data_IF_749356396363
#
_entry.id   IF_749356396363
#
_cell.length_a   1.000
_cell.length_b   1.000
_cell.length_c   1.000
_cell.angle_alpha   90.00
_cell.angle_beta   90.00
_cell.angle_gamma   90.00
#
_symmetry.space_group_name_H-M   'P 1'
#
loop_
_entity.id
_entity.type
_entity.pdbx_description
1 polymer ?
#
# COMPACT_ATOMS: atom_id res chain seq x y z
N UNK A 1 -27.14 -11.89 17.37
CA UNK A 1 -26.80 -13.16 17.27
C UNK A 1 -25.73 -12.68 16.05
N UNK A 2 -24.36 -13.30 15.86
CA UNK A 2 -23.40 -12.23 15.02
C UNK A 2 -23.17 -13.38 13.90
N UNK A 3 -24.40 -14.32 13.25
CA UNK A 3 -24.27 -15.36 12.18
C UNK A 3 -25.09 -14.92 10.90
N UNK A 4 -23.60 -15.43 9.88
CA UNK A 4 -24.14 -14.68 8.46
C UNK A 4 -25.19 -14.94 7.84
N UNK A 5 -26.19 -14.28 7.81
CA UNK A 5 -27.69 -14.30 6.87
C UNK A 5 -27.65 -13.97 5.44
N UNK A 6 -26.67 -13.25 4.98
CA UNK A 6 -26.66 -13.08 3.62
C UNK A 6 -25.41 -12.09 3.42
N UNK A 7 -24.97 -12.71 2.00
CA UNK A 7 -24.00 -12.40 1.30
C UNK A 7 -24.12 -11.83 -0.01
N UNK A 8 -24.01 -10.09 -0.52
CA UNK A 8 -24.44 -9.47 -1.88
C UNK A 8 -23.63 -9.24 -2.58
N UNK A 9 -22.72 -10.23 -3.24
CA UNK A 9 -21.57 -9.43 -4.08
C UNK A 9 -22.09 -8.52 -5.48
N UNK A 10 -21.22 -7.53 -5.73
CA UNK A 10 -21.49 -6.99 -7.26
C UNK A 10 -20.19 -6.55 -7.98
N UNK A 11 -19.92 -5.65 -8.59
CA UNK A 11 -19.27 -5.01 -9.59
C UNK A 11 -19.34 -3.98 -9.87
N UNK A 12 -18.07 -2.78 -9.18
CA UNK A 12 -18.54 -1.63 -8.84
C UNK A 12 -17.23 -1.08 -10.20
N UNK A 13 -17.10 -0.19 -10.65
CA UNK A 13 -15.70 1.08 -10.95
C UNK A 13 -15.06 1.71 -9.96
N UNK A 14 -13.48 0.78 -10.13
CA UNK A 14 -12.32 1.10 -9.30
C UNK A 14 -12.17 3.13 -9.70
N UNK A 15 -11.15 3.59 -9.51
CA UNK A 15 -10.89 5.13 -9.57
C UNK A 15 -10.29 4.97 -11.34
N UNK A 16 -9.73 4.01 -11.80
CA UNK A 16 -9.39 3.77 -12.77
C UNK A 16 -10.34 4.25 -14.07
N UNK A 17 -11.79 3.65 -13.71
CA UNK A 17 -12.77 2.90 -14.55
C UNK A 17 -12.52 1.89 -14.34
N UNK A 18 -12.38 0.83 -13.92
CA UNK A 18 -11.86 -0.51 -14.23
C UNK A 18 -13.21 -1.15 -12.98
N UNK A 19 -13.56 -2.14 -13.64
CA UNK A 19 -14.14 -3.31 -12.97
C UNK A 19 -13.78 -3.47 -11.85
N UNK A 20 -14.31 -3.34 -10.22
CA UNK A 20 -14.12 -4.24 -9.14
C UNK A 20 -15.10 -4.90 -8.49
N UNK A 21 -14.46 -5.78 -7.24
CA UNK A 21 -15.50 -6.21 -6.58
C UNK A 21 -16.00 -5.18 -5.55
N UNK A 22 -17.26 -5.45 -4.79
CA UNK A 22 -17.55 -4.83 -3.66
C UNK A 22 -19.05 -6.12 -3.24
N UNK A 23 -18.81 -6.43 -1.68
CA UNK A 23 -19.68 -7.19 -1.07
C UNK A 23 -19.93 -6.55 0.03
N UNK A 24 -21.15 -6.85 0.57
CA UNK A 24 -22.06 -6.72 1.84
C UNK A 24 -22.45 -8.00 2.17
N UNK A 25 -22.06 -8.13 3.83
CA UNK A 25 -22.46 -8.78 4.52
C UNK A 25 -23.80 -8.75 5.40
N UNK A 26 -24.67 -9.10 5.68
CA UNK A 26 -25.77 -8.89 6.93
C UNK A 26 -25.63 -9.70 7.68
N UNK A 27 -25.52 -9.86 8.89
CA UNK A 27 -25.88 -10.59 10.27
C UNK A 27 -27.45 -10.81 10.59
N UNK A 28 -27.91 -12.12 11.41
CA UNK A 28 -29.09 -11.87 11.59
C UNK A 28 -29.52 -10.83 12.81
N UNK A 29 -28.50 -10.40 13.48
CA UNK A 29 -29.02 -8.69 14.42
C UNK A 29 -29.17 -7.98 13.53
N UNK A 30 -29.11 -7.76 12.60
CA UNK A 30 -29.14 -6.66 11.16
C UNK A 30 -28.19 -5.61 11.53
N UNK A 31 -26.82 -6.14 11.83
CA UNK A 31 -25.45 -5.35 11.67
C UNK A 31 -25.14 -5.55 10.17
N UNK A 32 -24.45 -4.48 9.29
CA UNK A 32 -24.03 -4.98 8.32
C UNK A 32 -22.48 -4.47 7.93
N UNK A 33 -22.11 -5.60 7.21
CA UNK A 33 -20.46 -4.90 6.57
C UNK A 33 -20.45 -4.69 4.92
N UNK A 34 -19.84 -3.38 4.36
CA UNK A 34 -19.84 -3.52 3.14
C UNK A 34 -18.44 -3.28 3.06
N UNK A 35 -17.53 -3.98 1.95
CA UNK A 35 -16.04 -3.69 1.52
C UNK A 35 -15.63 -3.64 -0.26
N UNK A 36 -14.75 -2.79 -0.33
CA UNK A 36 -14.65 -2.80 -2.04
C UNK A 36 -13.25 -2.98 -1.61
N UNK A 37 -13.02 -3.73 -3.02
CA UNK A 37 -11.18 -4.50 -3.19
C UNK A 37 -10.46 -3.49 -4.19
N UNK A 38 -9.09 -3.16 -4.17
CA UNK A 38 -8.97 -2.22 -4.36
C UNK A 38 -8.12 -3.38 -5.59
N UNK A 39 -7.24 -2.56 -6.69
CA UNK A 39 -6.64 -3.54 -8.08
C UNK A 39 -5.38 -3.28 -8.34
N UNK A 40 -3.95 -3.62 -8.60
CA UNK A 40 -2.79 -3.33 -9.30
C UNK A 40 -3.14 -2.54 -10.50
N UNK A 41 -1.50 -1.89 -10.85
CA UNK A 41 -1.47 -1.57 -12.20
C UNK A 41 -0.12 -2.28 -12.28
N UNK A 42 1.14 -2.47 -11.87
CA UNK A 42 1.81 -3.62 -11.68
C UNK A 42 1.54 -4.33 -10.53
N UNK A 43 1.92 -5.68 -10.59
CA UNK A 43 1.71 -6.93 -9.45
C UNK A 43 3.04 -7.21 -10.02
N UNK A 44 3.22 -7.95 -8.47
CA UNK A 44 4.32 -9.27 -8.73
C UNK A 44 4.09 -10.13 -9.18
N UNK A 45 4.63 -11.35 -9.86
CA UNK A 45 4.62 -11.92 -10.26
C UNK A 45 4.30 -13.51 -9.31
N UNK A 46 3.97 -13.45 -8.09
CA UNK A 46 3.63 -14.16 -7.03
C UNK A 46 2.65 -13.61 -6.15
N UNK A 47 1.97 -12.86 -6.32
CA UNK A 47 0.26 -12.00 -5.49
C UNK A 47 -0.57 -13.31 -6.10
N UNK A 48 -1.49 -13.46 -5.21
CA UNK A 48 -2.84 -14.22 -5.18
C UNK A 48 -3.43 -13.43 -6.52
N UNK A 49 -4.16 -14.41 -7.32
CA UNK A 49 -5.01 -14.38 -8.33
C UNK A 49 -6.46 -12.99 -8.19
N UNK A 50 -6.26 -12.07 -8.90
CA UNK A 50 -7.30 -10.95 -9.36
C UNK A 50 -7.94 -11.65 -10.21
N UNK A 51 -9.28 -12.26 -9.69
CA UNK A 51 -10.35 -13.59 -11.14
C UNK A 51 -10.90 -12.34 -12.12
N UNK A 52 -10.72 -12.44 -13.13
CA UNK A 52 -10.87 -11.51 -14.67
C UNK A 52 -11.79 -12.74 -15.52
N UNK A 53 -12.75 -12.07 -15.69
CA UNK A 53 -13.54 -12.43 -16.95
C UNK A 53 -12.96 -13.06 -18.16
N UNK A 54 -11.85 -11.94 -18.57
CA UNK A 54 -11.62 -12.37 -19.91
C UNK A 54 -12.21 -11.88 -21.23
N UNK A 55 -13.58 -11.71 -20.74
CA UNK A 55 -14.39 -11.05 -21.88
C UNK A 55 -14.09 -9.88 -22.55
N UNK A 56 -12.96 -9.86 -23.56
CA UNK A 56 -12.60 -8.62 -24.67
C UNK A 56 -14.20 -7.90 -24.82
N UNK A 57 -15.34 -8.26 -24.81
CA UNK A 57 -16.55 -8.05 -25.43
C UNK A 57 -17.37 -6.70 -24.56
N UNK A 58 -16.68 -7.04 -23.01
CA UNK A 58 -16.86 -6.17 -22.05
C UNK A 58 -15.79 -5.66 -21.18
N UNK A 59 -15.86 -4.49 -21.01
CA UNK A 59 -14.70 -3.59 -20.12
C UNK A 59 -13.12 -4.19 -20.76
N UNK A 60 -13.15 -4.38 -22.08
CA UNK A 60 -12.07 -4.70 -22.48
C UNK A 60 -11.14 -6.30 -22.14
N UNK A 61 -12.05 -6.88 -21.14
CA UNK A 61 -11.49 -7.82 -20.54
C UNK A 61 -11.39 -8.29 -19.21
N UNK A 62 -11.56 -6.94 -18.66
CA UNK A 62 -11.11 -6.59 -17.16
C UNK A 62 -12.82 -6.88 -15.85
N UNK A 63 -13.45 -6.97 -17.10
CA UNK A 63 -14.79 -7.57 -16.30
C UNK A 63 -14.82 -8.40 -14.75
N UNK A 64 -15.26 -8.57 -13.84
CA UNK A 64 -15.48 -9.18 -12.55
C UNK A 64 -16.59 -10.21 -12.02
N UNK A 65 -17.25 -10.25 -13.16
CA UNK A 65 -18.62 -11.30 -12.68
C UNK A 65 -18.79 -12.45 -12.66
N UNK A 66 -17.30 -12.99 -12.81
CA UNK A 66 -17.28 -14.37 -12.57
C UNK A 66 -16.91 -14.68 -10.82
N UNK A 67 -16.13 -13.38 -10.43
CA UNK A 67 -15.58 -13.01 -9.49
C UNK A 67 -16.75 -12.82 -8.23
N UNK A 68 -17.83 -11.98 -8.66
CA UNK A 68 -18.99 -11.87 -8.08
C UNK A 68 -20.30 -12.94 -8.36
N UNK A 69 -20.73 -13.79 -9.17
CA UNK A 69 -21.18 -15.13 -9.42
C UNK A 69 -20.86 -16.44 -7.75
N UNK A 70 -19.08 -16.27 -7.94
CA UNK A 70 -18.40 -17.31 -6.77
C UNK A 70 -18.64 -16.40 -5.58
N UNK A 71 -19.34 -15.16 -5.39
CA UNK A 71 -19.23 -14.32 -4.08
C UNK A 71 -20.98 -14.62 -3.76
N UNK A 72 -21.96 -14.75 -4.67
CA UNK A 72 -22.99 -14.99 -4.86
C UNK A 72 -23.29 -16.14 -4.25
N UNK A 73 -22.72 -17.37 -4.78
CA UNK A 73 -22.92 -18.30 -4.59
C UNK A 73 -21.97 -19.32 -3.80
N UNK A 74 -21.19 -20.34 -3.97
CA UNK A 74 -20.45 -20.83 -3.09
C UNK A 74 -19.44 -20.25 -2.16
N UNK A 75 -19.38 -19.19 -2.40
CA UNK A 75 -18.85 -18.30 -0.84
C UNK A 75 -19.54 -18.31 0.04
N UNK A 76 -21.07 -17.30 -0.16
CA UNK A 76 -22.10 -17.32 0.15
C UNK A 76 -22.39 -18.64 0.87
N UNK A 77 -22.99 -19.70 0.06
CA UNK A 77 -22.98 -21.10 0.51
C UNK A 77 -22.23 -21.23 1.65
N UNK A 78 -20.93 -21.45 1.89
CA UNK A 78 -19.48 -21.80 2.82
C UNK A 78 -19.85 -21.11 4.08
N UNK A 79 -20.22 -19.69 4.13
CA UNK A 79 -20.38 -18.52 5.02
C UNK A 79 -21.62 -18.54 5.65
N UNK A 80 -22.86 -18.99 5.28
CA UNK A 80 -23.91 -18.84 5.87
C UNK A 80 -23.78 -19.67 6.78
N UNK A 81 -24.73 -18.99 7.84
CA UNK A 81 -24.58 -19.51 9.42
C UNK A 81 -23.03 -19.40 10.02
N UNK A 82 -22.09 -19.24 9.58
CA UNK A 82 -20.89 -18.58 10.32
C UNK A 82 -20.80 -18.06 11.76
N UNK A 83 -20.42 -17.74 12.27
CA UNK A 83 -20.29 -16.33 13.21
C UNK A 83 -19.24 -15.26 12.75
N UNK A 84 -19.81 -14.12 12.12
CA UNK A 84 -18.84 -13.11 12.19
C UNK A 84 -17.71 -13.06 12.90
N UNK A 85 -17.58 -13.03 14.11
CA UNK A 85 -16.95 -12.25 15.31
C UNK A 85 -15.68 -13.54 15.17
N UNK A 86 -15.55 -14.46 14.45
CA UNK A 86 -14.38 -15.88 14.21
C UNK A 86 -13.55 -15.56 12.91
N UNK A 87 -13.39 -14.63 12.89
CA UNK A 87 -12.74 -13.43 11.60
C UNK A 87 -11.61 -14.64 11.00
N UNK A 88 -11.19 -15.31 12.23
CA UNK A 88 -9.65 -16.64 11.10
C UNK A 88 -10.34 -17.82 11.22
N UNK A 89 -11.55 -18.08 11.95
CA UNK A 89 -12.32 -19.15 10.72
C UNK A 89 -12.84 -18.95 9.52
N UNK A 90 -13.55 -17.93 9.85
CA UNK A 90 -14.39 -17.22 8.44
C UNK A 90 -13.09 -17.48 7.30
N UNK A 91 -12.08 -16.75 7.52
CA UNK A 91 -10.81 -16.68 6.23
C UNK A 91 -10.32 -18.36 6.08
N UNK A 92 -10.44 -19.18 7.21
CA UNK A 92 -9.88 -19.97 7.15
C UNK A 92 -10.56 -21.03 5.96
N UNK A 93 -12.13 -20.52 5.96
CA UNK A 93 -13.24 -21.49 5.05
C UNK A 93 -13.28 -20.78 4.05
N UNK A 94 -12.78 -19.57 3.80
CA UNK A 94 -12.83 -19.29 2.29
C UNK A 94 -10.92 -19.78 1.93
N UNK A 95 -10.37 -19.88 2.52
CA UNK A 95 -8.72 -20.45 1.91
C UNK A 95 -9.18 -21.85 1.71
N UNK A 96 -9.38 -23.07 2.62
CA UNK A 96 -10.31 -24.25 2.06
C UNK A 96 -10.67 -23.88 1.24
N UNK A 97 -11.84 -23.21 1.00
CA UNK A 97 -12.98 -23.37 0.15
C UNK A 97 -11.90 -23.45 -1.49
N UNK A 98 -11.22 -22.17 -1.84
CA UNK A 98 -10.58 -22.22 -3.04
C UNK A 98 -9.53 -23.31 -3.01
N UNK A 99 -8.80 -23.71 -2.32
CA UNK A 99 -8.16 -24.90 -2.17
C UNK A 99 -6.46 -24.79 -3.43
N UNK A 100 -6.48 -23.81 -3.20
CA UNK A 100 -5.32 -23.46 -4.51
C UNK A 100 -4.24 -22.33 -3.87
N UNK A 101 -3.05 -22.36 -3.80
CA UNK A 101 -2.00 -21.48 -3.09
C UNK A 101 -1.87 -19.91 -3.65
N UNK A 102 -2.51 -19.59 -4.75
CA UNK A 102 -2.88 -18.17 -5.57
C UNK A 102 -4.48 -17.61 -5.65
N UNK A 103 -5.47 -18.43 -4.70
CA UNK A 103 -6.57 -18.35 -4.78
C UNK A 103 -7.30 -18.34 -5.99
N UNK A 104 -6.46 -19.04 -7.26
CA UNK A 104 -7.00 -18.46 -8.59
C UNK A 104 -8.32 -18.95 -8.92
N UNK A 105 -9.11 -20.52 -7.98
CA UNK A 105 -10.14 -21.00 -8.41
C UNK A 105 -11.33 -19.46 -8.47
N UNK A 106 -11.48 -19.22 -6.92
CA UNK A 106 -12.35 -18.40 -6.63
C UNK A 106 -12.01 -16.37 -7.04
N UNK A 107 -10.69 -16.21 -7.05
CA UNK A 107 -10.70 -15.24 -6.94
C UNK A 107 -10.04 -14.59 -5.79
N UNK A 108 -8.74 -13.71 -5.29
CA UNK A 108 -8.44 -13.29 -4.14
C UNK A 108 -9.20 -12.08 -4.42
N UNK A 109 -10.07 -11.45 -5.06
CA UNK A 109 -10.53 -10.10 -5.16
C UNK A 109 -11.69 -10.77 -4.49
N UNK A 110 -12.39 -11.52 -4.70
CA UNK A 110 -13.81 -12.07 -4.19
C UNK A 110 -13.59 -12.19 -2.80
N UNK A 111 -12.58 -13.35 -2.66
CA UNK A 111 -12.28 -13.49 -1.23
C UNK A 111 -12.03 -12.58 -0.29
N UNK A 112 -11.07 -11.55 -0.26
CA UNK A 112 -10.87 -10.59 0.03
C UNK A 112 -12.17 -9.34 0.62
N UNK A 113 -12.71 -9.26 -0.44
CA UNK A 113 -14.24 -8.93 -0.15
C UNK A 113 -15.06 -9.14 0.56
N UNK A 114 -15.34 -10.65 0.80
CA UNK A 114 -16.19 -11.58 1.83
C UNK A 114 -15.29 -10.76 3.36
N UNK A 115 -14.13 -10.99 3.37
CA UNK A 115 -13.29 -11.39 4.49
C UNK A 115 -13.06 -10.19 5.43
N UNK A 116 -13.41 -8.90 4.36
CA UNK A 116 -13.35 -7.52 4.86
C UNK A 116 -14.63 -7.01 5.01
N UNK A 117 -15.89 -7.70 4.11
CA UNK A 117 -17.29 -7.08 4.56
C UNK A 117 -17.88 -8.02 5.99
N UNK A 118 -17.21 -9.32 6.10
CA UNK A 118 -17.67 -9.77 7.58
C UNK A 118 -16.91 -9.01 8.77
N UNK A 119 -15.71 -8.91 8.48
CA UNK A 119 -15.16 -7.98 9.63
C UNK A 119 -15.43 -6.59 9.74
N UNK A 120 -16.12 -5.78 8.87
CA UNK A 120 -17.03 -4.88 9.34
C UNK A 120 -18.20 -5.21 9.82
N UNK A 121 -18.95 -6.02 9.40
CA UNK A 121 -20.23 -6.22 9.77
C UNK A 121 -20.24 -7.00 11.22
N UNK A 122 -19.37 -7.60 11.91
CA UNK A 122 -18.67 -8.46 13.47
C UNK A 122 -18.66 -7.05 14.31
N UNK A 123 -17.69 -5.63 13.19
CA UNK A 123 -17.22 -4.60 13.93
C UNK A 123 -18.50 -3.74 14.23
N UNK A 124 -19.64 -3.80 13.16
CA UNK A 124 -20.50 -3.25 13.83
C UNK A 124 -21.95 -3.79 14.90
N UNK A 125 -21.48 -4.91 14.71
CA UNK A 125 -22.27 -6.12 15.65
C UNK A 125 -21.95 -5.83 16.92
N UNK A 126 -20.37 -5.27 16.92
CA UNK A 126 -19.80 -5.35 18.64
C UNK A 126 -19.75 -4.04 18.90
N UNK A 127 -20.71 -2.91 18.07
CA UNK A 127 -20.52 -1.08 18.32
C UNK A 127 -19.67 -0.65 18.36
N UNK A 128 -18.30 -1.43 17.73
CA UNK A 128 -17.20 -0.78 17.71
C UNK A 128 -16.58 0.30 16.05
N UNK A 129 -15.77 0.89 16.15
CA UNK A 129 -15.01 1.28 15.07
C UNK A 129 -14.13 -0.32 14.43
N UNK A 130 -14.26 0.20 13.42
CA UNK A 130 -13.59 -1.49 12.68
C UNK A 130 -11.66 -1.37 13.46
N UNK A 131 -10.79 0.05 13.07
CA UNK A 131 -9.91 0.14 14.06
C UNK A 131 -9.71 -0.79 15.93
N UNK A 132 -10.77 -0.68 16.07
CA UNK A 132 -10.95 -0.92 17.73
C UNK A 132 -11.37 -2.10 17.43
N UNK A 133 -11.94 -2.67 16.45
CA UNK A 133 -12.16 -4.07 16.90
C UNK A 133 -10.98 -5.16 16.41
N UNK A 134 -10.26 -4.83 15.18
CA UNK A 134 -9.21 -5.29 14.72
C UNK A 134 -7.96 -5.26 16.24
N UNK A 135 -7.98 -3.92 16.69
CA UNK A 135 -6.82 -3.80 17.58
C UNK A 135 -6.94 -3.95 19.10
N UNK A 136 -8.25 -4.13 19.18
CA UNK A 136 -8.63 -4.26 20.95
C UNK A 136 -8.36 -3.07 21.69
N UNK A 137 -7.92 -3.04 23.11
CA UNK A 137 -7.98 -2.15 23.77
C UNK A 137 -6.35 -1.95 23.94
N UNK A 138 -5.29 -1.97 23.29
CA UNK A 138 -4.03 -1.70 24.00
C UNK A 138 -4.14 -0.47 23.30
N UNK A 139 -2.72 0.52 23.68
CA UNK A 139 -2.16 1.64 22.72
C UNK A 139 -2.46 1.28 21.04
N UNK A 140 -2.89 2.49 20.32
CA UNK A 140 -2.79 2.51 19.19
C UNK A 140 -1.76 3.58 18.76
N UNK A 141 -1.31 3.68 17.26
CA UNK A 141 -0.34 4.95 17.22
C UNK A 141 -1.14 5.43 15.80
N UNK A 142 -1.08 6.60 15.20
CA UNK A 142 -1.27 7.02 13.90
C UNK A 142 0.08 6.53 13.13
N UNK A 143 -0.44 6.16 11.97
CA UNK A 143 0.63 6.18 11.02
C UNK A 143 0.89 7.29 10.40
N UNK A 144 2.52 6.86 9.84
CA UNK A 144 3.03 7.77 9.40
C UNK A 144 3.20 8.15 7.67
N UNK A 145 2.62 8.84 7.10
CA UNK A 145 1.90 8.97 5.98
C UNK A 145 2.96 9.31 4.81
N UNK A 146 3.38 8.14 4.08
CA UNK A 146 4.33 8.13 3.08
C UNK A 146 3.57 8.39 1.08
N UNK A 147 3.73 10.16 1.37
CA UNK A 147 3.01 10.86 0.68
C UNK A 147 3.30 10.97 -1.15
N UNK A 148 3.02 10.19 -1.79
CA UNK A 148 3.42 10.27 -3.33
C UNK A 148 3.60 11.40 -4.43
N UNK A 149 4.19 12.54 -4.57
CA UNK A 149 3.92 13.63 -4.83
C UNK A 149 4.68 13.94 -6.20
N UNK A 150 5.19 13.21 -6.93
CA UNK A 150 5.70 12.28 -8.33
C UNK A 150 5.86 11.34 -8.25
N UNK A 151 5.20 10.89 -9.85
CA UNK A 151 5.03 9.88 -10.41
C UNK A 151 5.55 9.80 -11.51
N UNK A 152 6.21 8.50 -11.20
CA UNK A 152 6.68 7.85 -12.69
C UNK A 152 7.15 6.76 -12.85
N UNK A 153 7.56 5.90 -14.04
CA UNK A 153 7.76 4.61 -14.42
C UNK A 153 6.46 3.92 -15.35
N UNK A 154 5.11 3.25 -14.36
CA UNK A 154 4.37 2.76 -14.72
C UNK A 154 2.93 3.54 -14.45
N UNK A 155 3.15 4.51 -13.42
CA UNK A 155 1.92 5.42 -12.80
C UNK A 155 2.36 6.73 -13.63
N UNK A 156 3.25 6.71 -14.63
CA UNK A 156 2.92 8.33 -15.37
C UNK A 156 3.43 8.17 -16.89
N UNK A 157 2.85 8.46 -18.06
CA UNK A 157 3.54 9.01 -18.82
C UNK A 157 4.61 10.04 -18.80
N UNK A 158 5.74 9.90 -18.44
CA UNK A 158 7.14 10.63 -18.40
C UNK A 158 8.59 9.85 -18.39
N UNK A 159 9.52 10.64 -18.54
CA UNK A 159 10.92 10.37 -18.23
C UNK A 159 11.13 9.53 -17.14
N UNK A 160 10.83 9.75 -16.11
CA UNK A 160 11.11 8.99 -14.98
C UNK A 160 10.79 7.37 -14.74
N UNK A 161 11.95 6.61 -14.02
CA UNK A 161 12.01 5.28 -14.09
C UNK A 161 11.53 4.84 -12.85
N UNK A 162 11.56 5.68 -11.63
CA UNK A 162 11.49 5.43 -10.51
C UNK A 162 10.04 5.96 -10.53
N UNK A 163 9.01 4.77 -10.23
CA UNK A 163 7.59 4.53 -10.40
C UNK A 163 7.09 5.84 -8.99
N UNK A 164 7.26 6.05 -7.83
CA UNK A 164 7.21 7.28 -6.68
C UNK A 164 8.18 7.99 -6.08
N UNK A 165 8.39 9.12 -5.81
CA UNK A 165 8.91 9.77 -4.81
C UNK A 165 8.37 10.23 -4.05
N UNK A 166 8.50 10.22 -2.65
CA UNK A 166 7.36 10.45 -1.80
C UNK A 166 7.76 11.74 -0.70
N UNK A 167 7.13 12.36 -0.28
CA UNK A 167 7.65 12.80 1.22
C UNK A 167 6.84 12.23 1.94
N UNK A 168 8.04 12.42 3.64
CA UNK A 168 6.96 12.10 4.93
C UNK A 168 7.54 12.32 5.30
N UNK A 169 6.35 13.34 6.60
CA UNK A 169 6.47 14.71 7.43
C UNK A 169 6.87 14.28 8.91
N UNK A 170 7.93 13.86 9.71
CA UNK A 170 8.24 12.70 10.27
C UNK A 170 8.48 13.97 11.88
N UNK A 171 8.33 15.47 11.56
CA UNK A 171 8.47 16.31 12.49
C UNK A 171 7.45 16.78 13.07
N UNK A 172 6.07 16.13 12.47
CA UNK A 172 4.95 16.65 12.84
C UNK A 172 4.83 16.33 14.18
N UNK A 173 3.91 16.66 14.79
CA UNK A 173 3.20 16.94 16.27
C UNK A 173 2.34 15.49 16.23
N UNK A 174 1.34 15.57 15.43
CA UNK A 174 -0.08 14.77 14.92
C UNK A 174 -0.17 14.47 13.63
N UNK A 175 -1.06 13.31 13.25
CA UNK A 175 -1.19 12.85 11.76
C UNK A 175 -2.11 14.54 11.43
N UNK A 176 -2.78 15.11 11.99
CA UNK A 176 -3.39 15.99 11.32
C UNK A 176 -2.03 17.07 10.82
N UNK A 177 -1.09 17.43 11.77
CA UNK A 177 -0.19 18.13 11.20
C UNK A 177 1.03 17.67 9.97
N UNK A 178 0.99 16.23 9.97
CA UNK A 178 1.53 15.62 9.20
C UNK A 178 0.80 15.70 7.65
N UNK A 179 -0.52 15.87 7.90
CA UNK A 179 -1.16 15.86 6.82
C UNK A 179 -1.66 17.30 6.24
N UNK A 180 -1.20 18.30 7.05
CA UNK A 180 -1.24 19.74 6.40
C UNK A 180 0.14 19.85 5.88
N UNK A 181 1.25 19.30 6.91
CA UNK A 181 2.60 19.65 6.01
C UNK A 181 2.69 19.30 5.05
N UNK A 182 1.93 17.79 4.60
CA UNK A 182 2.19 17.25 3.12
C UNK A 182 1.31 18.02 2.05
N UNK A 183 -0.07 18.92 2.49
CA UNK A 183 -1.12 19.27 1.60
C UNK A 183 -0.62 20.50 1.12
N UNK A 184 0.52 21.32 2.02
CA UNK A 184 1.18 22.55 1.89
C UNK A 184 2.29 22.51 1.39
N UNK A 185 2.95 21.24 0.98
CA UNK A 185 4.61 20.63 -0.11
C UNK A 185 3.47 20.60 -1.12
N UNK A 186 2.67 19.72 -1.27
CA UNK A 186 1.87 19.39 -2.45
C UNK A 186 1.28 20.71 -3.37
N UNK A 187 1.00 21.65 -2.74
CA UNK A 187 0.76 23.37 -3.19
C UNK A 187 1.90 24.14 -3.71
N UNK A 188 3.03 23.44 -2.99
CA UNK A 188 4.14 24.57 -3.11
C UNK A 188 4.51 23.78 -4.15
N UNK A 189 4.83 22.52 -4.25
CA UNK A 189 5.58 21.83 -5.51
C UNK A 189 4.30 21.84 -7.09
N UNK A 190 3.04 22.13 -7.02
CA UNK A 190 2.34 22.17 -7.73
C UNK A 190 2.30 23.82 -8.27
N UNK A 191 2.74 24.85 -7.76
CA UNK A 191 3.23 25.81 -7.88
C UNK A 191 4.59 25.61 -8.59
N UNK A 192 5.73 25.31 -8.17
CA UNK A 192 7.46 25.13 -8.78
C UNK A 192 6.71 24.61 -10.26
N UNK A 193 6.06 23.86 -10.21
CA UNK A 193 5.64 22.71 -11.58
C UNK A 193 5.28 23.58 -12.56
N UNK A 194 4.30 24.90 -12.01
CA UNK A 194 3.66 25.86 -13.32
C UNK A 194 4.36 26.73 -13.56
N UNK A 195 5.43 27.11 -12.83
CA UNK A 195 6.04 28.32 -12.79
C UNK A 195 7.25 27.94 -14.08
N UNK A 196 6.83 26.97 -14.38
CA UNK A 196 8.44 26.19 -15.12
C UNK A 196 7.70 25.84 -16.45
N UNK A 197 6.36 26.32 -16.69
CA UNK A 197 5.52 26.01 -17.69
C UNK A 197 5.73 24.46 -18.09
N UNK A 198 5.36 23.46 -16.95
CA UNK A 198 5.11 22.21 -16.78
C UNK A 198 3.52 21.95 -16.51
N UNK A 199 3.52 20.40 -16.87
CA UNK A 199 2.17 19.95 -16.47
C UNK A 199 1.81 19.74 -15.43
N UNK A 200 0.81 19.93 -14.69
CA UNK A 200 0.35 19.69 -13.18
C UNK A 200 -0.75 18.80 -13.42
N UNK A 201 -1.09 18.30 -14.34
CA UNK A 201 -1.79 16.91 -14.51
C UNK A 201 -0.80 15.68 -12.96
N UNK A 202 -2.15 15.20 -12.87
CA UNK A 202 -2.11 13.81 -11.79
C UNK A 202 -1.74 13.02 -12.57
N UNK A 203 -1.12 11.74 -12.31
CA UNK A 203 -1.16 10.19 -12.30
C UNK A 203 -2.34 9.36 -11.69
N UNK A 204 -1.86 8.27 -11.36
CA UNK A 204 -3.01 7.14 -11.05
C UNK A 204 -3.26 7.56 -9.79
N UNK A 205 -2.41 7.69 -8.69
CA UNK A 205 -2.16 7.99 -7.48
C UNK A 205 -1.73 9.32 -6.49
N UNK A 206 -2.53 10.08 -7.73
CA UNK A 206 -2.71 11.68 -7.44
C UNK A 206 -1.47 12.31 -7.22
N UNK A 207 -0.21 12.19 -7.15
CA UNK A 207 0.86 13.07 -7.77
C UNK A 207 1.25 13.58 -9.00
N UNK A 208 2.03 14.73 -8.90
CA UNK A 208 2.16 15.16 -10.36
C UNK A 208 3.35 14.20 -11.11
N UNK A 209 2.79 14.43 -12.51
CA UNK A 209 3.35 13.69 -13.74
C UNK A 209 4.42 14.43 -14.55
N UNK A 210 5.45 15.19 -14.49
CA UNK A 210 6.22 16.16 -15.51
C UNK A 210 6.95 15.60 -15.68
N UNK A 211 7.65 15.97 -16.86
CA UNK A 211 8.98 15.12 -17.35
C UNK A 211 10.13 16.24 -16.85
N UNK A 212 10.85 15.24 -16.44
CA UNK A 212 11.65 16.22 -16.16
C UNK A 212 13.12 15.91 -16.38
N UNK A 213 14.18 16.42 -16.22
CA UNK A 213 15.65 15.71 -17.29
C UNK A 213 15.83 14.30 -16.72
N UNK A 214 15.75 14.17 -15.37
CA UNK A 214 16.62 12.71 -14.42
C UNK A 214 16.01 12.89 -13.48
N UNK A 215 15.98 11.77 -12.40
CA UNK A 215 15.48 11.20 -11.22
C UNK A 215 16.24 12.37 -10.16
N UNK A 216 17.86 13.20 -10.36
CA UNK A 216 17.61 13.79 -9.28
C UNK A 216 17.13 15.44 -9.38
N UNK A 217 16.54 16.05 -10.48
CA UNK A 217 16.32 17.05 -10.71
C UNK A 217 14.60 16.54 -10.28
N UNK A 218 14.09 15.63 -10.13
CA UNK A 218 12.83 14.94 -9.30
C UNK A 218 12.98 15.38 -7.89
N UNK A 219 13.70 15.06 -7.18
CA UNK A 219 14.11 14.74 -5.85
C UNK A 219 14.85 16.41 -5.46
N UNK A 220 15.40 17.28 -6.16
CA UNK A 220 15.40 18.34 -6.20
C UNK A 220 14.25 19.48 -6.17
N UNK A 221 13.20 19.07 -6.67
CA UNK A 221 12.06 19.80 -7.47
C UNK A 221 11.52 19.47 -5.72
N UNK A 222 11.39 18.65 -5.70
CA UNK A 222 10.38 18.02 -4.42
C UNK A 222 11.68 18.88 -2.74
N UNK A 223 12.56 18.71 -2.91
CA UNK A 223 13.28 19.14 -1.80
C UNK A 223 12.93 21.03 -1.78
N UNK A 224 13.15 21.56 -3.00
CA UNK A 224 12.58 23.05 -2.93
C UNK A 224 11.27 23.24 -2.84
N UNK A 225 10.50 22.70 -2.61
CA UNK A 225 9.09 22.77 -2.45
C UNK A 225 8.90 22.56 -0.99
N UNK A 226 9.15 21.77 -0.32
CA UNK A 226 9.57 21.37 1.21
C UNK A 226 10.00 22.84 1.13
N UNK A 227 10.41 23.68 1.05
CA UNK A 227 11.74 24.59 1.66
C UNK A 227 10.59 26.00 1.21
N UNK A 228 10.04 25.91 0.21
CA UNK A 228 8.92 26.70 -0.21
C UNK A 228 7.79 26.90 0.54
N UNK A 229 7.41 25.71 1.41
CA UNK A 229 6.13 25.67 1.98
C UNK A 229 6.56 25.88 3.41
N UNK A 230 7.99 26.41 3.31
CA UNK A 230 7.86 26.61 5.02
C UNK A 230 8.80 25.11 6.15
N UNK A 231 9.28 24.47 5.13
CA UNK A 231 9.64 23.10 6.09
C UNK A 231 11.11 22.59 5.90
N UNK A 232 11.60 22.07 6.75
CA UNK A 232 12.87 21.84 6.57
C UNK A 232 13.09 20.34 6.35
N UNK A 233 13.87 20.69 5.02
CA UNK A 233 14.12 18.72 4.49
C UNK A 233 14.95 17.79 5.51
N UNK A 234 14.43 16.97 5.65
CA UNK A 234 15.19 15.67 6.34
C UNK A 234 14.88 16.46 7.92
N UNK A 235 14.62 17.05 7.97
CA UNK A 235 14.12 17.31 9.85
C UNK A 235 13.15 16.60 10.44
N UNK A 236 11.71 17.71 9.30
CA UNK A 236 10.57 17.61 9.51
C UNK A 236 9.61 17.22 8.35
N UNK A 237 10.78 16.80 7.43
CA UNK A 237 9.70 16.06 5.72
C UNK A 237 11.20 15.70 4.95
N UNK A 238 11.41 13.91 5.27
CA UNK A 238 12.01 13.44 4.67
C UNK A 238 11.80 12.68 3.37
N UNK A 239 12.77 12.52 2.42
CA UNK A 239 11.95 11.66 1.60
C UNK A 239 12.18 10.21 0.95
N UNK A 240 10.61 9.44 0.79
CA UNK A 240 11.10 8.38 0.25
C UNK A 240 10.92 7.78 -1.35
N UNK A 241 11.23 6.96 -1.67
CA UNK A 241 11.56 6.23 -3.49
C UNK A 241 10.99 5.13 -3.31
N UNK A 242 9.82 4.81 -3.94
CA UNK A 242 9.30 3.60 -4.46
C UNK A 242 10.46 3.18 -6.21
N UNK A 243 11.38 2.71 -5.95
CA UNK A 243 11.52 2.06 -7.75
C UNK A 243 10.88 1.33 -8.27
N UNK A 244 10.27 0.42 -7.93
CA UNK A 244 9.56 -0.55 -8.87
C UNK A 244 10.30 -0.87 -9.63
N UNK A 245 11.76 -1.60 -9.32
CA UNK A 245 12.79 -1.92 -10.24
C UNK A 245 12.47 -3.50 -10.83
N UNK A 246 11.73 -3.93 -10.67
CA UNK A 246 11.56 -5.23 -11.63
C UNK A 246 11.12 -4.52 -12.86
N UNK A 247 10.15 -3.37 -12.90
CA UNK A 247 10.24 -2.67 -14.34
C UNK A 247 11.51 -2.42 -15.65
N UNK A 248 12.18 -2.50 -14.98
CA UNK A 248 13.18 -1.90 -15.65
C UNK A 248 14.53 -2.77 -15.03
N UNK A 249 14.45 -4.15 -15.08
CA UNK A 249 15.21 -5.31 -15.20
C UNK A 249 15.10 -6.22 -15.87
N UNK A 250 16.36 -5.76 -16.70
CA UNK A 250 16.42 -6.92 -18.23
C UNK A 250 17.81 -7.78 -18.28
N UNK A 251 18.04 -9.13 -18.62
CA UNK A 251 19.25 -9.74 -18.57
C UNK A 251 20.31 -9.71 -17.74
N UNK A 252 19.56 -9.62 -16.22
CA UNK A 252 20.42 -8.93 -15.34
C UNK A 252 20.83 -8.00 -14.94
N UNK A 253 20.54 -6.85 -15.77
CA UNK A 253 20.75 -5.51 -15.82
C UNK A 253 19.57 -4.23 -15.29
N UNK A 254 19.54 -3.33 -14.58
CA UNK A 254 19.44 -2.52 -14.53
C UNK A 254 19.10 -1.01 -15.45
N UNK A 255 18.04 -1.19 -16.51
CA UNK A 255 18.21 -0.14 -17.89
C UNK A 255 17.10 1.52 -17.31
N UNK A 256 18.11 2.22 -17.00
CA UNK A 256 17.38 2.98 -16.74
C UNK A 256 17.14 4.16 -17.94
N UNK A 257 16.18 4.50 -18.58
CA UNK A 257 15.91 5.33 -19.65
C UNK A 257 15.83 6.73 -19.59
N UNK A 258 15.22 7.30 -18.29
CA UNK A 258 14.99 8.55 -17.36
C UNK A 258 16.98 8.78 -17.51
N UNK A 259 17.72 8.10 -17.41
CA UNK A 259 19.03 8.37 -16.83
C UNK A 259 19.83 8.17 -18.33
N UNK A 260 19.44 8.48 -19.19
CA UNK A 260 20.59 8.63 -20.58
C UNK A 260 20.69 7.14 -21.24
N UNK A 261 19.55 5.82 -20.57
CA UNK A 261 19.74 4.53 -21.52
C UNK A 261 20.93 3.82 -20.35
N UNK A 262 21.45 4.36 -19.19
CA UNK A 262 22.26 3.51 -18.70
C UNK A 262 22.17 2.18 -18.18
N UNK A 263 22.69 1.03 -18.17
CA UNK A 263 22.62 0.19 -18.03
C UNK A 263 23.68 -0.67 -16.94
N UNK A 264 22.79 -1.04 -16.01
CA UNK A 264 23.93 -1.05 -14.38
C UNK A 264 23.40 -2.48 -13.88
N UNK A 265 24.77 -3.11 -13.40
CA UNK A 265 24.27 -4.16 -12.47
C UNK A 265 24.24 -3.71 -11.07
N UNK A 266 23.83 -5.11 -10.62
CA UNK A 266 22.97 -5.01 -9.15
C UNK A 266 23.93 -4.13 -8.25
N UNK A 267 24.86 -4.23 -8.56
CA UNK A 267 25.93 -3.52 -8.00
C UNK A 267 26.50 -2.03 -7.98
N UNK A 268 26.16 -1.78 -9.31
CA UNK A 268 26.36 -0.34 -10.06
C UNK A 268 24.80 0.12 -9.33
N UNK A 269 23.89 -0.31 -9.52
CA UNK A 269 22.72 0.16 -9.22
C UNK A 269 22.68 0.31 -7.66
N UNK A 270 22.83 -0.44 -6.93
CA UNK A 270 22.99 -0.12 -5.62
C UNK A 270 23.68 0.90 -4.97
N UNK A 271 24.92 1.29 -5.76
CA UNK A 271 25.86 2.20 -5.28
C UNK A 271 25.07 3.65 -5.80
N UNK A 272 24.62 3.51 -6.96
CA UNK A 272 23.89 4.81 -7.51
C UNK A 272 23.16 5.18 -6.04
N UNK A 273 21.91 3.91 -5.66
CA UNK A 273 21.30 4.49 -4.63
C UNK A 273 21.35 4.61 -3.28
N UNK A 274 22.86 4.05 -3.38
CA UNK A 274 23.92 4.47 -1.88
C UNK A 274 24.14 6.15 -2.22
N UNK A 275 24.58 6.51 -2.85
CA UNK A 275 24.99 7.65 -3.36
C UNK A 275 23.85 8.46 -3.31
N UNK A 276 22.55 8.40 -3.80
CA UNK A 276 21.69 9.23 -3.42
C UNK A 276 21.12 9.64 -2.26
N UNK A 277 21.29 8.47 -1.16
CA UNK A 277 21.01 8.34 0.19
C UNK A 277 22.04 9.08 1.34
N UNK A 278 22.96 9.28 0.51
CA UNK A 278 24.33 10.08 1.04
C UNK A 278 23.97 11.79 0.64
N UNK A 279 23.82 11.97 -0.41
CA UNK A 279 23.19 13.56 -0.95
C UNK A 279 22.29 14.00 -0.41
N UNK A 280 20.94 13.22 -0.11
CA UNK A 280 19.80 13.62 -0.17
C UNK A 280 18.97 13.20 1.67
N UNK A 281 18.08 14.07 2.11
CA UNK A 281 17.30 12.57 3.08
C UNK A 281 16.46 11.88 2.56
N UNK A 282 16.65 11.04 2.01
CA UNK A 282 15.91 9.48 1.59
C UNK A 282 16.02 8.66 2.91
N UNK A 283 15.32 8.87 3.28
CA UNK A 283 14.84 7.31 4.45
C UNK A 283 14.22 6.09 4.36
N UNK A 284 13.69 5.97 3.49
CA UNK A 284 13.03 4.50 2.89
C UNK A 284 13.45 4.53 1.12
N UNK A 285 13.32 3.38 0.61
CA UNK A 285 13.43 2.92 -0.25
C UNK A 285 12.69 1.57 -0.70
N UNK A 286 11.60 1.31 -1.35
CA UNK A 286 10.81 0.11 -1.69
C UNK A 286 11.33 -0.01 -3.28
N UNK A 287 11.34 -1.39 -3.29
CA UNK A 287 11.52 -2.54 -4.40
C UNK A 287 12.89 -2.05 -5.11
N UNK A 288 13.45 -1.16 -4.27
CA UNK A 288 15.54 -1.14 -4.73
C UNK A 288 16.22 -1.91 -5.46
N UNK A 289 15.84 -3.32 -5.66
CA UNK A 289 15.84 -4.44 -6.71
C UNK A 289 15.08 -5.10 -7.12
N UNK A 290 15.36 -5.59 -8.28
CA UNK A 290 13.83 -6.27 -8.67
C UNK A 290 13.73 -7.85 -8.39
N UNK A 291 11.99 -8.31 -8.27
CA UNK A 291 11.13 -9.12 -7.18
C UNK A 291 12.60 -10.40 -7.63
N UNK A 292 13.09 -11.31 -8.80
CA UNK A 292 13.97 -12.17 -8.60
C UNK A 292 15.70 -11.97 -8.35
N UNK A 293 16.00 -10.75 -7.74
CA UNK A 293 17.71 -10.52 -7.85
C UNK A 293 17.84 -10.33 -6.12
N UNK A 294 17.88 -11.56 -5.71
CA UNK A 294 18.45 -11.99 -4.03
C UNK A 294 19.31 -11.53 -3.63
N UNK A 295 20.51 -11.68 -4.63
CA UNK A 295 21.89 -11.55 -4.10
C UNK A 295 22.01 -9.84 -4.34
N UNK A 296 21.28 -9.28 -5.41
CA UNK A 296 21.07 -7.58 -5.48
C UNK A 296 20.62 -7.06 -4.19
N UNK A 297 19.45 -7.35 -3.74
CA UNK A 297 18.95 -7.12 -2.39
C UNK A 297 19.74 -7.54 -1.20
N UNK A 298 20.07 -8.61 -1.28
CA UNK A 298 20.94 -8.64 -0.22
C UNK A 298 21.82 -7.92 -0.26
N UNK A 299 23.10 -7.72 -1.00
CA UNK A 299 23.81 -6.45 -1.68
C UNK A 299 23.62 -5.15 -1.02
N UNK A 300 22.02 -4.48 -0.96
CA UNK A 300 21.78 -3.15 -0.77
C UNK A 300 21.47 -3.34 0.62
N UNK A 301 20.93 -4.56 1.28
CA UNK A 301 20.60 -4.85 2.67
C UNK A 301 21.44 -4.63 3.77
N UNK A 302 22.55 -5.13 2.89
CA UNK A 302 24.49 -5.03 3.64
C UNK A 302 25.04 -3.32 3.65
N UNK A 303 24.89 -2.86 2.12
CA UNK A 303 24.91 -1.44 2.79
C UNK A 303 24.16 -0.40 2.98
N UNK A 304 23.00 -0.09 3.08
CA UNK A 304 21.74 0.69 3.25
C UNK A 304 21.18 0.10 4.45
N UNK A 305 20.77 -1.05 5.04
CA UNK A 305 19.84 -1.15 5.59
C UNK A 305 20.05 -0.82 7.19
N UNK A 306 21.28 -0.71 7.56
CA UNK A 306 21.26 0.50 9.00
C UNK A 306 21.09 1.62 9.08
N UNK A 307 20.91 2.28 8.07
CA UNK A 307 20.31 3.71 7.53
C UNK A 307 18.99 3.81 6.93
N UNK A 308 18.95 3.50 5.87
CA UNK A 308 17.64 3.38 5.37
C UNK A 308 16.63 2.66 5.29
N UNK A 309 15.18 2.91 5.33
CA UNK A 309 14.00 1.19 5.00
C UNK A 309 14.49 0.96 3.92
N UNK A 310 14.48 -0.65 3.63
CA UNK A 310 14.33 -1.12 2.11
C UNK A 310 12.78 -2.13 2.45
N UNK A 311 11.98 -1.42 1.97
CA UNK A 311 11.08 -2.09 1.70
C UNK A 311 10.75 -3.13 0.62
N UNK A 312 10.11 -4.02 1.22
CA UNK A 312 9.64 -5.17 -0.11
C UNK A 312 8.20 -5.05 -0.32
N UNK A 313 8.07 -5.26 -1.68
CA UNK A 313 6.51 -4.86 -2.55
C UNK A 313 6.50 -6.25 -3.16
N UNK A 314 7.18 -5.98 -4.31
CA UNK A 314 6.96 -7.51 -5.01
C UNK A 314 8.35 -8.83 -4.68
N UNK A 315 8.84 -8.37 -4.00
CA UNK A 315 9.72 -9.07 -3.24
C UNK A 315 8.85 -10.10 -2.26
N UNK A 316 8.05 -9.65 -1.60
CA UNK A 316 7.21 -10.55 -0.53
C UNK A 316 6.08 -10.55 -1.16
N UNK A 317 5.17 -9.78 -1.44
CA UNK A 317 4.05 -9.83 -2.01
C UNK A 317 2.77 -9.98 -0.86
N UNK A 318 3.39 -9.76 0.31
CA UNK A 318 2.68 -9.60 1.42
C UNK A 318 2.58 -10.95 2.04
N UNK A 319 3.15 -11.90 1.38
CA UNK A 319 3.19 -13.31 1.65
C UNK A 319 4.30 -14.36 2.45
N UNK A 320 3.80 -14.40 3.63
CA UNK A 320 4.71 -14.64 5.10
C UNK A 320 5.54 -15.86 4.64
N UNK A 321 5.33 -16.71 3.75
CA UNK A 321 6.27 -17.92 3.39
C UNK A 321 7.74 -17.15 2.66
N UNK A 322 7.38 -16.29 1.56
CA UNK A 322 8.34 -15.65 1.20
C UNK A 322 8.66 -14.34 2.13
N UNK A 323 8.29 -13.71 3.04
CA UNK A 323 9.10 -13.06 4.04
C UNK A 323 9.72 -13.65 5.08
N UNK A 324 9.56 -14.65 5.61
CA UNK A 324 10.47 -16.05 5.92
C UNK A 324 11.72 -15.86 5.76
N UNK A 325 11.62 -16.26 4.47
CA UNK A 325 12.69 -16.44 3.85
C UNK A 325 13.52 -15.40 3.61
N UNK A 326 13.28 -14.32 3.39
CA UNK A 326 13.99 -12.54 2.94
C UNK A 326 14.21 -12.61 4.99
N UNK A 327 13.93 -12.53 5.67
CA UNK A 327 14.12 -12.79 7.51
C UNK A 327 15.33 -13.83 7.48
N UNK A 328 14.84 -14.99 6.95
CA UNK A 328 16.10 -15.89 7.08
C UNK A 328 17.66 -15.76 6.82
N UNK A 329 17.55 -14.92 5.14
CA UNK A 329 18.57 -14.28 4.35
C UNK A 329 19.30 -13.00 5.02
N UNK A 330 18.39 -12.09 5.76
CA UNK A 330 18.92 -11.22 6.15
C UNK A 330 18.93 -9.86 4.99
N UNK A 331 17.44 -10.21 4.02
CA UNK A 331 16.99 -9.22 2.80
C UNK A 331 15.74 -8.14 2.94
N UNK A 332 16.20 -7.05 2.62
CA UNK A 332 15.38 -6.01 3.26
C UNK A 332 15.32 -5.59 4.98
N UNK A 333 14.75 -4.56 5.23
CA UNK A 333 14.39 -4.72 6.57
C UNK A 333 12.81 -3.97 7.23
N UNK A 334 11.84 -4.02 5.83
CA UNK A 334 10.41 -3.71 5.99
C UNK A 334 9.41 -4.69 5.04
N UNK A 335 8.87 -4.78 4.81
CA UNK A 335 7.65 -5.07 4.12
C UNK A 335 6.29 -3.75 3.94
N UNK A 336 6.09 -3.74 2.36
CA UNK A 336 4.91 -3.34 2.07
C UNK A 336 3.54 -4.51 2.09
N UNK A 337 2.41 -4.02 2.65
CA UNK A 337 1.23 -4.96 3.12
C UNK A 337 -0.19 -4.38 1.81
N UNK A 338 -0.16 -5.00 0.96
CA UNK A 338 -1.40 -4.78 -0.06
C UNK A 338 -2.26 -6.05 0.39
N UNK A 339 -3.95 -5.41 1.46
CA UNK A 339 -4.01 -6.62 1.43
C UNK A 339 -4.76 -8.01 0.53
N UNK A 340 -5.03 -7.37 -0.94
CA UNK A 340 -5.08 -8.21 -2.22
C UNK A 340 -4.04 -8.89 -2.38
N UNK A 341 -2.76 -8.73 -1.98
CA UNK A 341 -1.42 -9.64 -2.62
C UNK A 341 -1.66 -11.07 -2.31
N UNK A 342 -2.49 -10.75 -0.50
CA UNK A 342 -2.92 -11.93 0.02
C UNK A 342 -4.14 -12.84 -0.17
N UNK A 343 -4.90 -11.63 0.15
CA UNK A 343 -6.75 -11.69 -0.31
C UNK A 343 -7.40 -12.38 1.25
N UNK A 344 -6.43 -12.02 2.18
CA UNK A 344 -7.27 -12.04 3.85
C UNK A 344 -7.01 -11.29 4.62
N UNK A 345 -8.04 -10.90 5.37
CA UNK A 345 -7.28 -10.51 6.60
C UNK A 345 -6.77 -10.92 7.25
N UNK A 346 -6.70 -12.35 7.59
CA UNK A 346 -5.98 -13.00 8.68
C UNK A 346 -4.32 -13.27 8.12
N UNK A 347 -4.12 -13.83 6.92
CA UNK A 347 -2.57 -13.63 6.63
C UNK A 347 -2.30 -12.39 6.33
N UNK A 348 -3.13 -11.39 5.84
CA UNK A 348 -2.26 -9.86 6.40
C UNK A 348 -1.87 -9.46 7.71
N UNK A 349 -2.68 -10.19 8.35
CA UNK A 349 -2.44 -9.73 10.52
C UNK A 349 -1.24 -10.42 10.53
N UNK A 350 -1.39 -12.00 9.97
CA UNK A 350 -0.16 -12.81 9.96
C UNK A 350 1.22 -12.09 9.39
N UNK A 351 1.16 -11.45 8.03
CA UNK A 351 2.56 -10.89 7.33
C UNK A 351 2.64 -9.85 8.57
N UNK A 352 1.74 -8.80 8.50
CA UNK A 352 2.58 -7.65 9.77
C UNK A 352 2.91 -8.06 11.08
N UNK A 353 2.53 -9.13 11.85
CA UNK A 353 2.91 -9.55 12.76
C UNK A 353 4.70 -10.26 12.97
N UNK A 354 4.72 -10.81 11.42
CA UNK A 354 5.67 -11.84 11.37
C UNK A 354 6.75 -10.80 11.05
N UNK A 355 6.58 -9.88 10.36
CA UNK A 355 7.31 -8.55 10.18
C UNK A 355 7.67 -7.94 11.37
N UNK A 356 7.19 -7.75 12.25
CA UNK A 356 7.46 -6.72 13.55
C UNK A 356 7.79 -7.41 14.40
N UNK A 357 7.55 -8.92 14.66
CA UNK A 357 8.38 -9.61 15.23
C UNK A 357 10.17 -10.07 15.22
N UNK A 358 10.41 -9.93 13.84
CA UNK A 358 11.92 -10.09 13.10
C UNK A 358 12.51 -8.45 13.15
N UNK A 359 11.75 -7.89 13.81
CA UNK A 359 12.35 -6.42 13.88
C UNK A 359 12.37 -5.38 12.36
N UNK A 360 11.35 -6.01 11.55
CA UNK A 360 11.37 -5.38 10.49
C UNK A 360 10.11 -4.24 10.41
N UNK A 361 9.79 -3.38 9.70
CA UNK A 361 8.99 -2.50 9.65
C UNK A 361 7.69 -3.13 8.93
N UNK A 362 6.79 -2.51 9.07
CA UNK A 362 5.34 -2.97 8.16
C UNK A 362 4.90 -1.33 7.47
N UNK A 363 4.69 -1.24 5.96
CA UNK A 363 4.33 -0.17 5.47
C UNK A 363 2.43 -0.88 4.72
N UNK A 364 2.04 -0.04 5.17
CA UNK A 364 0.43 -0.91 5.14
C UNK A 364 0.18 0.25 3.60
N UNK A 365 -0.43 -0.39 2.77
CA UNK A 365 -0.57 0.39 1.36
C UNK A 365 -1.85 -0.01 0.66
N UNK A 366 -2.01 1.24 -0.34
CA UNK A 366 -3.07 1.35 -1.37
C UNK A 366 -2.85 0.52 -2.03
N UNK A 367 -3.70 0.59 -3.31
CA UNK A 367 -3.45 -0.15 -4.97
C UNK A 367 -3.45 1.38 -5.57
N UNK A 368 -2.87 1.13 -7.00
CA UNK A 368 -2.94 2.12 -8.42
C UNK A 368 -4.71 2.23 -8.74
N UNK A 369 -5.15 1.16 -8.44
CA UNK A 369 -6.88 1.44 -8.52
C UNK A 369 -7.38 0.90 -7.48
N UNK A 370 -8.20 2.22 -6.85
CA UNK A 370 -8.53 2.06 -5.74
C UNK A 370 -10.15 2.35 -5.70
N UNK A 371 -10.68 2.34 -4.82
CA UNK A 371 -12.26 2.47 -4.18
C UNK A 371 -12.01 3.71 -3.17
N UNK A 372 -13.58 4.03 -2.91
CA UNK A 372 -13.85 4.87 -1.14
C UNK A 372 -13.47 3.88 -0.26
N UNK A 373 -13.30 2.79 -0.40
CA UNK A 373 -13.14 1.59 1.05
C UNK A 373 -11.47 1.98 1.83
N UNK A 374 -12.07 2.71 3.12
CA UNK A 374 -10.72 3.04 3.74
C UNK A 374 -10.24 2.14 4.89
N UNK A 375 -10.76 1.05 4.79
CA UNK A 375 -10.15 -0.14 5.89
C UNK A 375 -8.46 -0.44 6.12
N UNK A 376 -7.60 0.29 4.99
CA UNK A 376 -6.13 0.13 5.15
C UNK A 376 -6.07 1.32 6.29
N UNK A 377 -6.77 2.36 6.29
CA UNK A 377 -6.57 3.14 7.34
C UNK A 377 -7.00 3.08 9.00
N UNK A 378 -7.94 1.87 8.81
CA UNK A 378 -7.89 1.17 10.10
C UNK A 378 -6.75 0.02 10.71
N UNK A 379 -6.94 -0.90 9.44
CA UNK A 379 -5.53 -1.59 9.34
C UNK A 379 -4.45 -1.02 10.47
N UNK A 380 -4.00 -0.20 9.39
CA UNK A 380 -2.74 0.62 10.01
C UNK A 380 -2.68 1.43 11.50
N UNK A 381 -3.52 1.64 12.22
CA UNK A 381 -3.88 2.01 13.41
C UNK A 381 -3.83 0.88 14.33
N UNK A 382 -4.78 0.01 13.98
CA UNK A 382 -5.06 -1.67 14.70
C UNK A 382 -3.58 -2.29 15.40
N UNK A 383 -3.18 -2.35 14.04
CA UNK A 383 -1.66 -3.35 14.21
C UNK A 383 -0.94 -2.71 14.50
N UNK A 384 -0.78 -1.01 14.86
CA UNK A 384 0.46 -0.20 15.25
C UNK A 384 1.43 -0.27 14.17
N UNK A 385 0.99 -0.64 12.87
CA UNK A 385 1.91 -0.70 11.73
C UNK A 385 2.98 0.37 11.69
N UNK A 386 2.59 1.58 12.16
CA UNK A 386 3.02 3.04 12.11
C UNK A 386 3.46 3.73 10.68
N UNK A 387 3.46 3.05 9.61
CA UNK A 387 3.51 3.50 8.35
C UNK A 387 2.57 3.44 7.48
N UNK A 388 1.66 4.44 6.41
CA UNK A 388 0.81 4.09 5.45
C UNK A 388 0.96 4.58 4.15
N UNK A 389 1.51 3.73 2.70
CA UNK A 389 1.46 4.27 2.06
C UNK A 389 0.20 4.37 1.47
N UNK A 390 -0.65 5.82 0.65
CA UNK A 390 -1.48 6.01 0.05
C UNK A 390 -1.84 6.77 -0.46
N UNK A 391 -1.23 7.13 -1.54
CA UNK A 391 -1.06 8.01 -2.70
C UNK A 391 -0.81 9.57 -2.29
N UNK A 392 -1.04 10.74 -2.93
CA UNK A 392 -1.00 11.92 -2.97
C UNK A 392 -2.17 12.46 -2.21
N UNK A 393 -2.28 13.72 -2.42
CA UNK A 393 -2.78 14.94 -1.36
C UNK A 393 -3.95 15.11 -2.29
N UNK A 394 -4.60 14.56 -3.35
CA UNK A 394 -5.69 14.53 -4.75
C UNK A 394 -6.11 13.01 -4.77
N UNK A 395 -7.19 13.53 -5.29
CA UNK A 395 -8.13 11.81 -5.98
C UNK A 395 -8.83 12.08 -4.67
N UNK A 396 -10.09 11.51 -5.04
CA UNK A 396 -11.10 11.37 -3.55
C UNK A 396 -10.66 9.89 -3.47
N UNK A 397 -10.32 8.98 -3.94
CA UNK A 397 -9.78 7.60 -3.53
C UNK A 397 -8.95 7.54 -2.80
N UNK A 398 -7.66 8.50 -2.75
CA UNK A 398 -7.11 8.79 -1.40
C UNK A 398 -7.05 9.61 -0.61
N UNK A 399 -7.85 10.35 -0.65
CA UNK A 399 -8.29 11.35 0.69
C UNK A 399 -9.43 10.29 1.40
N UNK A 400 -9.89 9.87 0.88
CA UNK A 400 -10.68 8.69 1.70
C UNK A 400 -10.25 8.08 2.54
N UNK A 401 -9.00 7.76 2.59
CA UNK A 401 -7.66 6.90 3.71
C UNK A 401 -7.25 8.06 4.49
N UNK A 402 -7.25 9.23 4.18
CA UNK A 402 -6.53 10.39 4.72
C UNK A 402 -7.37 10.56 5.84
N UNK A 403 -8.70 10.84 5.34
CA UNK A 403 -9.83 11.36 5.93
C UNK A 403 -10.28 10.45 7.10
N UNK A 404 -9.94 9.61 6.90
CA UNK A 404 -10.65 7.94 7.67
C UNK A 404 -9.56 8.65 8.81
N UNK A 405 -7.85 8.29 8.76
CA UNK A 405 -7.16 8.61 9.87
C UNK A 405 -7.40 9.83 10.59
N UNK A 406 -8.04 10.72 10.11
CA UNK A 406 -8.13 12.25 10.88
C UNK A 406 -9.35 12.04 11.52
N UNK A 407 -10.34 11.48 11.30
CA UNK A 407 -11.36 10.50 12.22
C UNK A 407 -11.06 9.84 13.65
N UNK A 408 -10.34 8.89 12.85
CA UNK A 408 -9.37 7.69 14.21
C UNK A 408 -8.50 9.05 15.05
N UNK A 409 -7.87 9.82 14.28
CA UNK A 409 -6.94 10.61 15.63
C UNK A 409 -7.91 11.87 16.64
N UNK A 410 -9.35 12.06 15.63
CA UNK A 410 -10.30 12.74 16.61
C UNK A 410 -11.14 11.72 17.97
N UNK A 411 -10.97 10.43 17.28
CA UNK A 411 -11.81 9.37 17.61
C UNK A 411 -11.08 9.05 19.30
N UNK A 412 -9.62 9.10 19.11
CA UNK A 412 -8.57 8.59 19.90
C UNK A 412 -8.04 9.90 20.82
N UNK A 413 -8.74 11.24 20.59
CA UNK A 413 -8.32 12.58 21.48
C UNK A 413 -6.69 12.54 21.68
N UNK A 414 -7.01 12.94 23.36
CA UNK A 414 -5.79 12.99 23.88
C UNK A 414 -4.99 11.76 24.02
N UNK A 415 -5.25 10.76 23.67
CA UNK A 415 -3.99 9.27 23.82
C UNK A 415 -4.13 8.65 22.04
N UNK A 416 -3.79 9.56 20.98
CA UNK A 416 -3.46 9.63 19.87
C UNK A 416 -2.20 9.96 20.32
N UNK A 417 -0.95 9.31 19.36
CA UNK A 417 0.31 9.30 18.99
C UNK A 417 0.23 9.10 18.10
N UNK A 418 1.20 10.04 17.31
CA UNK A 418 2.26 10.03 16.27
C UNK A 418 3.41 9.99 16.41
N UNK A 419 3.98 9.15 15.77
CA UNK A 419 5.90 8.56 16.29
C UNK A 419 6.61 9.18 15.50
N UNK A 420 6.13 9.91 14.51
CA UNK A 420 7.67 10.54 13.57
C UNK A 420 8.39 9.65 12.93
N UNK A 421 9.64 9.83 13.29
CA UNK A 421 11.06 9.27 13.15
C UNK A 421 11.01 7.90 13.66
N UNK A 422 10.02 7.70 14.98
CA UNK A 422 10.54 6.55 15.58
C UNK A 422 9.44 5.34 14.81
N UNK A 423 8.41 5.76 13.77
CA UNK A 423 8.20 4.85 13.26
C UNK A 423 9.00 3.88 12.51
N UNK A 424 10.42 4.52 11.86
CA UNK A 424 11.58 3.58 11.88
C UNK A 424 12.45 3.02 12.48
N UNK A 425 11.69 2.11 13.40
CA UNK A 425 12.76 1.69 14.50
C UNK A 425 13.53 -0.03 14.29
N UNK A 426 13.33 -0.10 12.45
CA UNK A 426 14.41 -0.56 12.12
C UNK A 426 15.31 -0.30 11.55
N UNK A 427 15.56 1.48 11.71
CA UNK A 427 17.29 2.05 11.64
C UNK A 427 18.04 2.05 12.98
N UNK A 428 19.15 2.00 12.87
CA UNK A 428 20.05 1.89 13.89
C UNK A 428 20.47 3.99 14.04
#
# INVERSE_FOLDING_TARGET
>A
MSAIVDIIGREILDSRGNPTVECDVLLESGAMGRAAVPSGASTGSREAIELRDGDKGRYLGKGVLRAVENLNTEISEALMGLDAQEQTFVDRTLIDLDGTDSKERLGANAILAASMAVARAAADESGLSLYRYFGGSGPMSMPVPMMNVINGGAHANNTLDLQELMILPLGASSFREALRMGAETFHALKKLIHDQGMSTAVGDEGGFAPSLANHEAAIELILRAIEAAGYEPGTQIALGLDCASSEFYRDGKYVLAGEGGVSLSSQEFANLLATWCDKYPIISIEDGMAENDWDGWKLLTEQLGGKVQLVGDDLFVTNTKILKQGIAQGVANSILIKINQIGTLTETFAAIEMAKRAGYTAVVSHRSGETEDATIADIAVATNAMQIKTGSLSRSDRMAKYNQLLRIEEELAEVAQYPGREAFYNLR
#
